data_IF_957445399705
#
_entry.id   IF_957445399705
#
_cell.length_a   1.000
_cell.length_b   1.000
_cell.length_c   1.000
_cell.angle_alpha   90.00
_cell.angle_beta   90.00
_cell.angle_gamma   90.00
#
_symmetry.space_group_name_H-M   'P 1'
#
loop_
_entity.id
_entity.type
_entity.pdbx_description
1 polymer ?
#
# COMPACT_ATOMS: atom_id res chain seq x y z
N UNK A 1 39.00 -43.28 81.27
CA UNK A 1 37.86 -42.90 80.43
C UNK A 1 38.08 -41.47 79.78
N UNK A 2 38.42 -41.10 78.84
CA UNK A 2 37.96 -42.12 77.57
C UNK A 2 39.40 -41.89 76.17
N UNK A 3 39.06 -42.70 75.49
CA UNK A 3 39.85 -43.34 74.20
C UNK A 3 39.80 -41.67 73.12
N UNK A 4 40.86 -41.84 72.35
CA UNK A 4 41.07 -41.25 71.06
C UNK A 4 40.63 -42.31 70.23
N UNK A 5 40.01 -41.86 69.23
CA UNK A 5 40.01 -41.99 67.76
C UNK A 5 40.89 -40.93 66.58
N UNK A 6 42.20 -41.40 66.29
CA UNK A 6 42.74 -40.54 64.76
C UNK A 6 41.73 -41.43 64.20
N UNK A 7 41.62 -39.89 62.60
CA UNK A 7 40.92 -40.10 61.61
C UNK A 7 42.61 -39.37 60.43
N UNK A 8 42.60 -40.54 59.47
CA UNK A 8 43.71 -40.32 58.40
C UNK A 8 43.80 -39.51 57.60
N UNK A 9 45.43 -39.55 56.93
CA UNK A 9 45.75 -38.19 56.11
C UNK A 9 44.75 -38.35 54.75
N UNK A 10 44.52 -37.41 54.43
CA UNK A 10 43.55 -37.20 53.04
C UNK A 10 44.98 -37.01 51.98
N UNK A 11 44.23 -37.69 51.10
CA UNK A 11 45.47 -37.83 49.89
C UNK A 11 45.78 -37.16 49.02
N UNK A 12 46.28 -36.56 48.41
CA UNK A 12 46.67 -36.03 47.47
C UNK A 12 45.94 -36.05 45.86
N UNK A 13 45.37 -35.60 45.24
CA UNK A 13 44.93 -35.65 43.79
C UNK A 13 45.76 -35.89 42.55
N UNK A 14 46.33 -37.35 42.14
CA UNK A 14 47.23 -37.63 41.42
C UNK A 14 46.84 -37.10 40.29
N UNK A 15 46.98 -35.84 39.26
CA UNK A 15 46.52 -35.19 38.50
C UNK A 15 47.22 -35.86 36.87
N UNK A 16 46.57 -36.69 36.59
CA UNK A 16 47.15 -37.37 35.57
C UNK A 16 46.10 -36.64 34.30
N UNK A 17 47.35 -35.73 33.72
CA UNK A 17 47.49 -35.15 32.58
C UNK A 17 46.94 -36.04 31.69
N UNK A 18 46.59 -36.48 31.51
CA UNK A 18 45.91 -37.19 29.76
C UNK A 18 45.78 -36.37 28.48
N UNK A 19 47.16 -36.36 28.09
CA UNK A 19 47.46 -35.44 27.00
C UNK A 19 46.40 -36.61 26.22
N UNK A 20 45.50 -36.42 25.73
CA UNK A 20 44.62 -36.72 24.31
C UNK A 20 45.30 -36.12 23.17
N UNK A 21 46.26 -36.58 22.78
CA UNK A 21 46.99 -36.39 21.26
C UNK A 21 45.44 -35.41 20.68
N UNK A 22 45.43 -34.02 20.59
CA UNK A 22 45.05 -33.83 19.48
C UNK A 22 45.56 -34.49 18.13
N UNK A 23 44.76 -35.56 17.71
CA UNK A 23 44.67 -35.97 16.40
C UNK A 23 44.59 -34.99 15.47
N UNK A 24 45.72 -35.48 14.46
CA UNK A 24 45.48 -35.18 13.01
C UNK A 24 43.97 -34.44 12.52
N UNK A 25 44.51 -32.83 12.61
CA UNK A 25 43.07 -32.25 12.15
C UNK A 25 43.01 -32.80 10.33
N UNK A 26 41.77 -33.29 10.42
CA UNK A 26 40.92 -33.69 9.69
C UNK A 26 41.29 -32.42 8.06
N UNK A 27 42.15 -32.48 7.96
CA UNK A 27 42.55 -31.88 6.60
C UNK A 27 41.73 -32.37 5.16
N UNK A 28 41.26 -32.93 4.88
CA UNK A 28 40.76 -33.29 3.89
C UNK A 28 39.15 -32.80 4.28
N UNK A 29 38.00 -32.88 5.30
CA UNK A 29 37.09 -32.78 5.22
C UNK A 29 36.97 -30.72 5.44
N UNK A 30 38.10 -30.39 5.50
CA UNK A 30 38.61 -28.52 5.67
C UNK A 30 38.06 -28.33 4.05
N UNK A 31 38.73 -28.96 3.65
CA UNK A 31 38.51 -28.65 1.79
C UNK A 31 37.38 -29.23 1.09
N UNK A 32 37.00 -30.48 1.66
CA UNK A 32 35.34 -30.56 1.27
C UNK A 32 34.29 -29.59 1.68
N UNK A 33 34.28 -28.90 3.00
CA UNK A 33 33.49 -27.57 3.45
C UNK A 33 33.77 -26.38 2.51
N UNK A 34 34.88 -26.07 2.46
CA UNK A 34 35.41 -25.11 1.57
C UNK A 34 34.79 -25.24 0.18
N UNK A 35 35.12 -26.45 -0.81
CA UNK A 35 34.31 -26.67 -1.84
C UNK A 35 32.83 -26.43 -1.84
N UNK A 36 32.00 -26.85 -0.90
CA UNK A 36 30.77 -26.90 -0.68
C UNK A 36 30.20 -25.60 -0.36
N UNK A 37 30.93 -24.52 0.00
CA UNK A 37 30.95 -23.18 0.23
C UNK A 37 30.73 -22.40 -1.14
N UNK A 38 31.31 -22.90 -1.36
CA UNK A 38 32.04 -21.64 -2.76
C UNK A 38 30.30 -22.77 -4.18
N UNK A 39 30.03 -23.93 -3.79
CA UNK A 39 29.04 -24.23 -4.42
C UNK A 39 27.42 -23.60 -4.29
N UNK A 40 27.03 -23.61 -2.75
CA UNK A 40 26.17 -23.22 -2.10
C UNK A 40 26.11 -21.62 -2.24
N UNK A 41 27.43 -20.55 -2.15
CA UNK A 41 27.66 -19.15 -2.49
C UNK A 41 27.07 -18.95 -3.95
N UNK A 42 27.18 -19.84 -5.03
CA UNK A 42 27.05 -19.79 -6.36
C UNK A 42 25.46 -19.97 -6.49
N UNK A 43 25.22 -20.67 -5.94
CA UNK A 43 23.48 -21.50 -5.70
C UNK A 43 22.62 -20.15 -5.11
N UNK A 44 23.09 -19.57 -4.33
CA UNK A 44 22.72 -18.56 -3.43
C UNK A 44 22.24 -17.11 -4.73
N UNK A 45 23.83 -17.06 -5.01
CA UNK A 45 23.70 -15.67 -6.37
C UNK A 45 22.56 -16.01 -7.16
N UNK A 46 22.66 -17.25 -8.12
CA UNK A 46 21.63 -17.57 -8.95
C UNK A 46 20.52 -17.52 -8.64
N UNK A 47 19.97 -17.89 -6.82
CA UNK A 47 18.86 -18.09 -6.44
C UNK A 47 18.32 -16.68 -6.12
N UNK A 48 19.27 -15.63 -6.01
CA UNK A 48 19.04 -14.01 -5.74
C UNK A 48 18.49 -13.84 -7.19
N UNK A 49 18.85 -14.01 -8.65
CA UNK A 49 18.56 -13.20 -9.24
C UNK A 49 17.40 -13.49 -9.82
N UNK A 50 17.04 -14.88 -9.54
CA UNK A 50 15.29 -14.88 -10.13
C UNK A 50 14.32 -14.55 -8.94
N UNK A 51 14.95 -13.75 -7.97
CA UNK A 51 13.70 -13.37 -6.64
C UNK A 51 13.85 -12.04 -7.40
N UNK A 52 13.17 -11.86 -8.78
CA UNK A 52 12.46 -10.38 -8.57
C UNK A 52 11.46 -9.84 -7.74
N UNK A 53 11.32 -8.52 -7.42
CA UNK A 53 10.91 -7.89 -6.64
C UNK A 53 8.83 -8.42 -7.02
N UNK A 54 8.89 -8.84 -6.39
CA UNK A 54 7.05 -9.33 -7.21
C UNK A 54 6.63 -9.11 -5.22
N UNK A 55 5.02 -8.70 -5.79
CA UNK A 55 4.02 -8.69 -4.89
C UNK A 55 4.22 -9.61 -3.69
N UNK A 56 3.84 -9.32 -2.47
CA UNK A 56 3.95 -10.22 -1.08
C UNK A 56 2.76 -11.49 -1.25
N UNK A 57 2.51 -11.56 -2.07
CA UNK A 57 1.18 -12.63 -1.75
C UNK A 57 1.91 -13.61 -3.26
N UNK A 58 2.68 -13.68 -4.14
CA UNK A 58 3.14 -14.80 -4.85
C UNK A 58 3.90 -15.74 -4.13
N UNK A 59 3.11 -17.14 -4.28
CA UNK A 59 3.23 -18.02 -3.65
C UNK A 59 4.25 -18.70 -4.04
N UNK A 60 5.36 -18.06 -5.43
CA UNK A 60 6.26 -18.82 -5.76
C UNK A 60 7.36 -17.70 -5.78
N UNK A 61 7.22 -16.26 -5.42
CA UNK A 61 8.20 -15.44 -4.77
C UNK A 61 8.37 -16.37 -3.51
N UNK A 62 7.12 -16.30 -2.62
CA UNK A 62 7.69 -16.61 -1.41
C UNK A 62 8.73 -17.74 -1.03
N UNK A 63 8.09 -19.12 -2.04
CA UNK A 63 8.45 -20.28 -2.03
C UNK A 63 10.30 -20.18 -2.47
N UNK A 64 10.41 -19.32 -3.58
CA UNK A 64 11.94 -18.68 -3.76
C UNK A 64 12.99 -18.01 -2.83
N UNK A 65 12.01 -16.92 -1.83
CA UNK A 65 12.43 -16.47 -0.99
C UNK A 65 12.62 -17.55 0.62
N UNK A 66 11.69 -18.27 0.86
CA UNK A 66 12.46 -19.78 1.52
C UNK A 66 13.51 -20.35 1.13
N UNK A 67 13.34 -20.71 -0.21
CA UNK A 67 14.62 -21.54 -1.05
C UNK A 67 16.10 -20.12 -0.49
N UNK A 68 15.92 -19.16 -0.97
CA UNK A 68 17.22 -18.24 -0.48
C UNK A 68 17.69 -18.72 1.03
N UNK A 69 16.58 -17.86 1.33
CA UNK A 69 16.82 -18.25 2.99
C UNK A 69 17.40 -19.88 3.88
N UNK A 70 17.01 -20.77 3.01
CA UNK A 70 17.23 -22.11 3.00
C UNK A 70 18.79 -22.42 2.82
N UNK A 71 19.13 -21.82 1.76
CA UNK A 71 20.80 -22.12 1.23
C UNK A 71 21.49 -20.62 2.22
N UNK A 72 20.93 -19.73 2.61
CA UNK A 72 22.08 -18.78 3.19
C UNK A 72 22.33 -19.44 4.63
N UNK A 73 21.09 -20.18 5.29
CA UNK A 73 21.21 -20.95 6.77
C UNK A 73 22.37 -22.34 6.35
N UNK A 74 22.42 -22.80 5.39
CA UNK A 74 23.17 -23.96 5.19
C UNK A 74 24.75 -23.45 4.81
N UNK A 75 25.21 -21.71 4.17
CA UNK A 75 26.11 -21.07 4.17
C UNK A 75 26.91 -20.69 5.23
N UNK A 76 25.53 -20.58 6.39
CA UNK A 76 25.87 -20.02 7.82
C UNK A 76 26.66 -20.77 8.52
N UNK A 77 25.68 -22.32 8.46
CA UNK A 77 26.16 -23.45 9.35
C UNK A 77 27.67 -24.02 8.84
N UNK A 78 28.08 -24.13 7.24
CA UNK A 78 29.40 -24.40 6.77
C UNK A 78 30.43 -23.18 7.44
N UNK A 79 30.15 -22.16 7.28
CA UNK A 79 30.95 -21.46 7.61
C UNK A 79 31.23 -21.53 9.20
N UNK A 80 30.33 -21.71 9.96
CA UNK A 80 30.61 -22.59 11.41
C UNK A 80 31.14 -23.29 11.80
N UNK A 81 31.12 -24.64 10.67
CA UNK A 81 31.96 -26.11 10.68
C UNK A 81 33.27 -25.66 10.17
N UNK A 82 33.65 -24.84 9.18
CA UNK A 82 34.85 -24.15 8.81
C UNK A 82 35.59 -23.38 10.15
N UNK A 83 34.88 -22.65 10.81
CA UNK A 83 35.92 -21.94 11.67
C UNK A 83 35.57 -22.90 13.13
N UNK A 84 35.10 -23.48 13.06
CA UNK A 84 35.50 -24.57 14.22
C UNK A 84 36.73 -25.51 13.82
N UNK A 85 36.42 -26.18 12.79
CA UNK A 85 37.72 -27.04 12.02
C UNK A 85 38.88 -26.06 12.20
N UNK A 86 39.21 -24.94 11.66
CA UNK A 86 39.96 -23.99 11.59
C UNK A 86 40.85 -23.39 12.82
N UNK A 87 39.63 -23.77 14.14
CA UNK A 87 40.35 -23.11 15.67
C UNK A 87 40.83 -24.20 16.19
N UNK A 88 40.78 -25.36 15.67
CA UNK A 88 40.84 -26.68 16.02
C UNK A 88 40.42 -26.57 17.95
N UNK A 89 39.42 -25.77 18.14
CA UNK A 89 38.53 -25.85 19.17
C UNK A 89 37.52 -26.55 19.52
N UNK A 90 36.72 -26.93 20.53
CA UNK A 90 35.56 -27.59 20.75
C UNK A 90 34.27 -26.72 20.27
N UNK A 91 32.75 -27.39 20.36
CA UNK A 91 32.27 -25.93 19.44
C UNK A 91 31.62 -25.24 20.77
N UNK A 92 31.65 -26.02 22.06
CA UNK A 92 31.39 -24.75 23.32
C UNK A 92 32.73 -23.98 23.26
N UNK A 93 34.13 -24.72 23.57
CA UNK A 93 35.54 -23.41 23.50
C UNK A 93 35.15 -22.33 22.30
N UNK A 94 34.72 -22.64 21.21
CA UNK A 94 34.57 -22.38 19.84
C UNK A 94 33.53 -20.38 20.23
N UNK A 95 32.54 -21.04 20.78
CA UNK A 95 31.35 -20.52 21.08
C UNK A 95 32.04 -19.12 22.24
N UNK A 96 32.66 -19.19 22.59
CA UNK A 96 32.84 -18.46 23.95
C UNK A 96 34.41 -17.81 23.66
N UNK A 97 35.23 -18.33 23.12
CA UNK A 97 36.52 -17.68 22.77
C UNK A 97 37.11 -16.95 21.54
N UNK A 98 36.11 -17.94 20.31
CA UNK A 98 36.20 -16.86 19.04
C UNK A 98 35.45 -15.65 18.34
N UNK A 99 35.39 -14.81 18.11
CA UNK A 99 35.00 -13.10 18.15
C UNK A 99 34.26 -13.15 17.02
N UNK A 100 34.28 -14.25 16.10
CA UNK A 100 33.44 -14.48 15.06
C UNK A 100 32.27 -15.23 15.01
N UNK A 101 32.48 -15.97 16.41
CA UNK A 101 31.63 -17.02 16.79
C UNK A 101 29.93 -16.59 17.12
N UNK A 102 30.05 -15.63 17.72
CA UNK A 102 28.55 -14.99 17.91
C UNK A 102 28.03 -14.17 16.58
N UNK A 103 28.64 -13.67 15.92
CA UNK A 103 28.41 -13.45 14.74
C UNK A 103 27.48 -14.13 13.70
N UNK A 104 28.25 -15.04 13.82
CA UNK A 104 28.03 -16.78 12.64
C UNK A 104 26.81 -17.39 13.64
N UNK A 105 26.47 -17.55 14.87
CA UNK A 105 25.41 -17.91 15.62
C UNK A 105 24.28 -16.98 15.73
N UNK A 106 24.44 -15.78 15.86
CA UNK A 106 23.22 -14.72 15.27
C UNK A 106 22.39 -14.83 14.06
N UNK A 107 23.60 -15.05 12.59
CA UNK A 107 23.55 -14.95 11.81
C UNK A 107 22.12 -16.64 11.23
N UNK A 108 22.68 -17.21 12.15
CA UNK A 108 21.74 -18.58 12.06
C UNK A 108 20.57 -18.68 12.26
N UNK A 109 20.07 -17.56 13.80
CA UNK A 109 19.47 -17.37 14.87
C UNK A 109 18.05 -16.46 13.57
N UNK A 110 18.64 -15.76 12.98
CA UNK A 110 18.05 -14.83 12.34
C UNK A 110 17.03 -14.86 10.37
N UNK A 111 18.45 -15.94 10.22
CA UNK A 111 17.87 -16.58 9.00
C UNK A 111 16.75 -18.14 9.47
N UNK A 112 16.88 -18.41 10.40
CA UNK A 112 16.00 -19.53 11.10
C UNK A 112 14.81 -18.55 11.41
N UNK A 113 14.49 -17.64 11.98
CA UNK A 113 13.60 -16.60 12.08
C UNK A 113 12.86 -16.48 10.58
N UNK A 114 13.44 -15.35 9.64
CA UNK A 114 13.28 -15.10 8.50
C UNK A 114 12.50 -16.88 7.23
N UNK A 115 13.33 -17.35 7.68
CA UNK A 115 12.71 -18.78 6.93
C UNK A 115 11.45 -19.36 7.67
N UNK A 116 11.05 -19.14 9.10
CA UNK A 116 9.87 -19.72 9.36
C UNK A 116 8.70 -18.36 9.29
N UNK A 117 9.07 -17.26 8.75
CA UNK A 117 8.03 -16.21 8.62
C UNK A 117 8.16 -16.56 7.03
N UNK A 118 9.27 -16.74 6.13
CA UNK A 118 8.00 -17.14 4.88
C UNK A 118 7.44 -18.56 5.14
N UNK A 119 7.98 -19.69 5.33
CA UNK A 119 7.03 -20.61 5.59
C UNK A 119 5.50 -20.69 6.03
N UNK A 120 5.21 -19.85 6.49
CA UNK A 120 4.42 -19.98 7.37
C UNK A 120 3.48 -18.73 6.35
N UNK A 121 4.32 -17.49 5.84
CA UNK A 121 3.43 -17.20 4.48
C UNK A 121 3.47 -18.25 3.10
N UNK A 122 3.91 -19.39 2.93
CA UNK A 122 3.96 -20.18 2.04
C UNK A 122 2.29 -21.47 2.12
N UNK A 123 2.47 -21.51 3.83
CA UNK A 123 1.35 -22.24 3.99
C UNK A 123 -0.12 -21.56 4.15
N UNK A 124 -0.05 -19.76 4.22
CA UNK A 124 -1.14 -18.80 4.64
C UNK A 124 -1.75 -18.50 2.95
N UNK A 125 -0.76 -18.69 2.18
CA UNK A 125 -0.95 -18.41 0.68
C UNK A 125 -1.62 -19.96 0.31
N UNK A 126 -1.25 -21.57 0.42
CA UNK A 126 -1.77 -22.84 0.12
C UNK A 126 -2.80 -22.69 0.61
N UNK A 127 -3.59 -23.27 -0.56
CA UNK A 127 -5.08 -22.66 -0.79
C UNK A 127 -6.05 -23.51 -0.28
N UNK A 128 -6.57 -23.57 0.82
CA UNK A 128 -7.58 -23.76 1.79
C UNK A 128 -8.95 -23.41 0.87
N UNK A 129 -9.76 -24.59 1.24
CA UNK A 129 -10.59 -24.44 -0.11
C UNK A 129 -11.92 -23.71 0.02
N UNK A 130 -11.98 -22.41 0.23
CA UNK A 130 -13.25 -21.51 0.72
C UNK A 130 -12.90 -20.05 0.00
N UNK A 131 -11.81 -19.59 0.29
CA UNK A 131 -10.83 -18.52 0.20
C UNK A 131 -10.21 -18.26 -1.46
N UNK A 132 -10.87 -18.67 -1.95
CA UNK A 132 -9.59 -19.07 -3.28
C UNK A 132 -10.45 -18.30 -4.44
N UNK A 133 -12.10 -18.66 -4.87
CA UNK A 133 -12.38 -17.77 -6.12
C UNK A 133 -12.66 -16.17 -5.71
N UNK A 134 -12.23 -15.81 -4.63
CA UNK A 134 -12.09 -14.47 -4.58
C UNK A 134 -10.71 -13.64 -4.83
N UNK A 135 -9.65 -14.54 -4.21
CA UNK A 135 -8.13 -14.03 -4.23
C UNK A 135 -7.97 -13.92 -5.37
N UNK A 136 -8.01 -15.55 -6.33
CA UNK A 136 -7.75 -15.64 -7.79
C UNK A 136 -8.62 -14.83 -8.88
N UNK A 137 -9.43 -14.20 -8.50
CA UNK A 137 -9.65 -13.47 -9.59
C UNK A 137 -9.52 -11.91 -8.99
N UNK A 138 -9.34 -11.41 -7.99
CA UNK A 138 -7.87 -10.41 -7.30
C UNK A 138 -6.95 -10.76 -8.13
N UNK A 139 -6.30 -11.47 -8.07
CA UNK A 139 -4.60 -11.79 -8.17
C UNK A 139 -5.03 -11.55 -10.03
N UNK A 140 -5.92 -12.54 -10.74
CA UNK A 140 -6.21 -12.57 -12.55
C UNK A 140 -6.54 -10.95 -12.90
N UNK A 141 -7.51 -10.19 -12.27
CA UNK A 141 -7.45 -8.56 -12.44
C UNK A 141 -6.63 -8.16 -12.15
N UNK A 142 -5.98 -8.07 -10.82
CA UNK A 142 -4.94 -6.74 -10.66
C UNK A 142 -3.17 -7.21 -11.45
N UNK A 143 -2.70 -8.83 -11.37
CA UNK A 143 -1.49 -9.17 -12.36
C UNK A 143 -1.79 -9.19 -13.56
N UNK A 144 -2.80 -9.45 -14.38
CA UNK A 144 -2.94 -9.91 -15.69
C UNK A 144 -3.38 -8.78 -17.03
N UNK A 145 -3.22 -7.37 -16.97
CA UNK A 145 -3.58 -6.24 -17.62
C UNK A 145 -2.62 -5.45 -17.86
N UNK A 146 -1.65 -5.54 -18.55
CA UNK A 146 -1.18 -4.80 -19.73
C UNK A 146 -0.73 -3.19 -19.50
N UNK A 147 -0.49 -2.68 -18.26
CA UNK A 147 0.51 -1.53 -18.11
C UNK A 147 1.86 -1.91 -16.79
N UNK A 148 2.42 -3.33 -17.37
CA UNK A 148 3.34 -3.80 -17.62
C UNK A 148 3.37 -3.79 -19.44
N UNK A 149 2.03 -3.71 -20.04
CA UNK A 149 1.87 -4.10 -21.51
C UNK A 149 1.13 -3.50 -22.29
N UNK A 150 1.27 -2.54 -22.36
CA UNK A 150 -0.03 -1.14 -23.09
C UNK A 150 -0.78 -1.55 -23.45
N UNK A 151 -2.63 -1.58 -22.75
CA UNK A 151 -4.01 -1.82 -23.43
C UNK A 151 -4.82 -0.68 -23.20
N UNK A 152 -5.42 0.18 -24.50
CA UNK A 152 -6.35 1.12 -23.93
C UNK A 152 -7.64 1.12 -23.83
N UNK A 153 -8.11 -0.41 -23.50
CA UNK A 153 -9.77 -0.20 -23.23
C UNK A 153 -10.05 -1.15 -22.00
N UNK A 154 -11.07 -0.66 -21.02
CA UNK A 154 -11.37 -1.82 -19.81
C UNK A 154 -12.36 -2.72 -20.20
N UNK A 155 -13.25 -2.61 -21.44
CA UNK A 155 -13.91 -3.42 -21.70
C UNK A 155 -15.77 -2.69 -21.68
N UNK A 156 -15.32 -1.56 -20.89
CA UNK A 156 -17.25 -1.03 -20.54
C UNK A 156 -17.87 0.34 -21.79
N UNK A 157 -16.62 0.23 -22.78
CA UNK A 157 -16.88 0.87 -23.94
C UNK A 157 -16.81 2.24 -23.76
N UNK A 158 -16.78 3.09 -24.58
CA UNK A 158 -16.89 4.75 -24.70
C UNK A 158 -17.75 5.41 -23.43
N UNK A 159 -17.60 6.37 -22.50
CA UNK A 159 -18.51 6.75 -21.14
C UNK A 159 -19.37 7.57 -22.26
N UNK A 160 -21.00 7.18 -22.09
CA UNK A 160 -22.30 7.92 -22.84
C UNK A 160 -21.84 9.53 -22.45
N UNK A 161 -21.57 10.57 -23.64
CA UNK A 161 -21.19 11.58 -22.98
C UNK A 161 -22.50 12.40 -22.42
N UNK A 162 -24.07 11.67 -22.65
CA UNK A 162 -25.17 12.37 -22.16
C UNK A 162 -24.88 12.46 -20.92
N UNK A 163 -24.88 11.17 -20.31
CA UNK A 163 -24.70 10.92 -18.82
C UNK A 163 -23.87 11.43 -18.28
N UNK A 164 -22.51 11.64 -18.72
CA UNK A 164 -21.45 12.72 -18.45
C UNK A 164 -21.78 14.06 -18.02
N UNK A 165 -22.33 14.66 -19.11
CA UNK A 165 -22.60 15.69 -19.23
C UNK A 165 -24.29 15.73 -17.91
N UNK A 166 -24.79 15.19 -18.18
CA UNK A 166 -26.13 15.13 -16.83
C UNK A 166 -25.29 14.92 -15.20
N UNK A 167 -24.29 14.13 -15.32
CA UNK A 167 -23.67 14.24 -14.15
C UNK A 167 -22.91 15.63 -13.59
N UNK A 168 -22.65 16.09 -14.86
CA UNK A 168 -21.67 17.34 -14.12
C UNK A 168 -22.66 18.20 -13.99
N UNK A 169 -23.91 18.43 -14.89
CA UNK A 169 -24.99 19.23 -14.46
C UNK A 169 -25.77 19.06 -13.15
N UNK A 170 -25.83 17.83 -13.12
CA UNK A 170 -26.46 17.92 -11.36
C UNK A 170 -25.71 18.41 -10.23
N UNK A 171 -24.31 18.09 -10.47
CA UNK A 171 -23.25 18.38 -9.45
C UNK A 171 -23.24 19.83 -9.53
N UNK A 172 -23.20 20.86 -10.43
CA UNK A 172 -23.49 21.95 -10.63
C UNK A 172 -24.74 22.64 -9.61
N UNK A 173 -25.07 22.17 -10.12
CA UNK A 173 -26.22 22.34 -9.48
C UNK A 173 -26.87 22.22 -8.19
N UNK A 174 -26.21 21.54 -7.42
CA UNK A 174 -26.60 20.52 -6.44
C UNK A 174 -25.95 21.28 -5.39
N UNK A 175 -24.36 21.54 -5.80
CA UNK A 175 -23.37 21.77 -5.52
C UNK A 175 -23.52 23.74 -5.08
N UNK A 176 -24.43 24.17 -5.87
CA UNK A 176 -24.58 25.35 -6.04
C UNK A 176 -23.73 26.25 -6.78
N UNK A 177 -22.56 25.91 -7.40
CA UNK A 177 -21.22 26.00 -8.27
C UNK A 177 -20.99 26.94 -9.22
N UNK A 178 -22.06 27.14 -9.49
CA UNK A 178 -21.90 28.68 -10.49
C UNK A 178 -21.95 29.94 -9.99
N UNK A 179 -20.63 31.04 -10.75
CA UNK A 179 -20.71 32.13 -9.99
C UNK A 179 -22.37 33.43 -10.56
N UNK A 180 -22.81 33.76 -9.65
CA UNK A 180 -23.78 34.71 -9.81
C UNK A 180 -24.19 35.35 -10.71
N UNK A 181 -23.03 35.62 -11.60
CA UNK A 181 -23.05 36.83 -12.74
C UNK A 181 -21.73 36.39 -14.07
N UNK A 182 -21.13 35.91 -13.26
CA UNK A 182 -20.13 35.27 -15.16
C UNK A 182 -19.93 34.16 -15.06
N UNK A 183 -19.77 33.00 -15.81
CA UNK A 183 -19.62 31.88 -16.35
C UNK A 183 -18.54 31.21 -16.40
N UNK A 184 -18.61 31.05 -14.61
CA UNK A 184 -17.45 30.67 -13.55
C UNK A 184 -18.17 29.33 -12.62
N UNK A 185 -17.46 28.60 -12.16
CA UNK A 185 -17.50 27.39 -11.76
C UNK A 185 -17.12 27.39 -10.32
N UNK A 186 -17.23 26.97 -9.21
CA UNK A 186 -16.68 26.99 -8.10
C UNK A 186 -15.74 25.52 -8.18
N UNK A 187 -14.37 25.53 -7.31
CA UNK A 187 -13.90 24.19 -7.20
C UNK A 187 -13.84 24.37 -5.37
N UNK A 188 -13.79 23.40 -4.50
CA UNK A 188 -14.39 23.36 -3.19
C UNK A 188 -12.59 23.03 -3.04
N UNK A 189 -11.84 22.82 -3.43
CA UNK A 189 -10.74 22.32 -2.97
C UNK A 189 -9.57 23.65 -3.04
N UNK A 190 -9.79 24.41 -4.21
CA UNK A 190 -9.47 25.39 -4.59
C UNK A 190 -9.40 26.42 -3.44
N UNK A 191 -11.15 26.16 -3.17
CA UNK A 191 -12.18 27.65 -2.90
C UNK A 191 -11.74 28.85 -3.69
N UNK A 192 -12.02 28.97 -4.51
CA UNK A 192 -11.98 29.70 -5.73
C UNK A 192 -13.10 29.39 -7.20
N UNK A 193 -13.67 30.35 -7.80
CA UNK A 193 -14.44 30.23 -9.32
C UNK A 193 -13.11 30.21 -10.36
N UNK A 194 -13.19 29.09 -11.27
CA UNK A 194 -12.38 29.33 -12.48
C UNK A 194 -13.10 28.72 -13.30
N UNK A 195 -12.61 29.30 -14.71
CA UNK A 195 -13.05 28.84 -15.91
C UNK A 195 -13.94 27.39 -16.03
N UNK A 196 -14.76 27.42 -16.43
CA UNK A 196 -16.03 26.19 -16.65
C UNK A 196 -14.85 24.82 -17.11
N UNK A 197 -14.17 25.03 -18.28
CA UNK A 197 -13.23 24.21 -19.16
C UNK A 197 -12.17 23.74 -18.07
N UNK A 198 -11.67 24.49 -17.45
CA UNK A 198 -10.67 23.99 -16.02
C UNK A 198 -11.24 23.03 -15.03
N UNK A 199 -12.51 23.20 -15.17
CA UNK A 199 -13.42 22.01 -13.95
C UNK A 199 -14.19 20.95 -14.56
N UNK A 200 -13.10 20.32 -13.71
CA UNK A 200 -14.13 18.72 -13.51
C UNK A 200 -15.04 18.11 -12.70
N UNK A 201 -16.07 17.05 -13.32
CA UNK A 201 -16.79 16.42 -12.50
C UNK A 201 -15.80 15.37 -12.01
N UNK A 202 -15.21 15.22 -11.54
CA UNK A 202 -14.31 13.70 -11.25
C UNK A 202 -15.32 12.78 -10.16
N UNK A 203 -15.23 11.81 -10.34
CA UNK A 203 -16.02 10.54 -9.47
C UNK A 203 -15.34 10.22 -8.67
N UNK A 204 -15.72 10.16 -6.95
CA UNK A 204 -14.95 9.44 -5.69
C UNK A 204 -15.02 8.07 -6.17
N UNK A 205 -15.61 7.44 -6.65
CA UNK A 205 -15.67 5.78 -6.88
C UNK A 205 -16.21 5.91 -8.88
N UNK A 206 -15.16 5.06 -9.51
CA UNK A 206 -15.30 5.19 -10.93
C UNK A 206 -16.64 4.87 -11.40
N UNK A 207 -17.14 5.58 -12.36
CA UNK A 207 -18.00 5.43 -13.00
C UNK A 207 -18.16 4.04 -14.13
N UNK A 208 -16.82 3.23 -14.66
CA UNK A 208 -16.89 2.63 -15.48
C UNK A 208 -16.66 0.94 -14.89
N UNK A 209 -16.67 1.14 -13.51
CA UNK A 209 -16.99 -0.33 -12.29
C UNK A 209 -18.27 -0.35 -12.62
N UNK A 210 -19.42 0.39 -13.37
CA UNK A 210 -20.66 0.67 -12.61
C UNK A 210 -21.50 0.39 -11.37
N UNK A 211 -23.38 0.55 -11.47
CA UNK A 211 -23.56 0.93 -10.31
C UNK A 211 -23.77 -1.25 -9.85
N UNK A 212 -23.84 -1.95 -10.47
CA UNK A 212 -23.60 -3.36 -9.80
C UNK A 212 -22.50 -3.64 -9.05
N UNK A 213 -21.07 -2.63 -9.48
CA UNK A 213 -20.00 -3.02 -8.77
C UNK A 213 -20.00 -2.51 -7.57
N UNK A 214 -20.82 -1.01 -7.53
CA UNK A 214 -20.68 0.08 -6.49
C UNK A 214 -21.83 -0.65 -5.19
N UNK A 215 -22.97 -1.47 -5.80
CA UNK A 215 -24.36 -1.98 -4.94
C UNK A 215 -23.52 -3.32 -4.63
N UNK A 216 -22.80 -3.97 -4.71
CA UNK A 216 -22.13 -5.19 -4.13
C UNK A 216 -21.11 -4.40 -3.51
N UNK A 217 -20.51 -3.61 -3.10
CA UNK A 217 -19.50 -2.84 -2.06
C UNK A 217 -20.11 -2.33 -1.07
N UNK A 218 -21.05 -1.40 -1.47
CA UNK A 218 -21.78 -0.30 -0.43
C UNK A 218 -22.81 -0.77 0.09
N UNK A 219 -23.58 -1.85 -0.57
CA UNK A 219 -24.61 -2.09 -0.65
C UNK A 219 -25.43 -1.72 -0.83
N UNK A 220 -27.01 -2.45 -1.63
CA UNK A 220 -27.64 -1.72 -2.75
C UNK A 220 -28.27 -0.63 -2.23
N UNK A 221 -28.31 0.31 -2.53
CA UNK A 221 -29.10 1.75 -2.48
C UNK A 221 -30.38 2.23 -3.15
N UNK A 222 -31.61 3.40 -2.21
CA UNK A 222 -32.63 3.35 -2.78
C UNK A 222 -32.43 3.53 -4.03
N UNK A 223 -31.58 4.70 -4.29
CA UNK A 223 -31.25 4.89 -5.50
C UNK A 223 -30.04 4.82 -6.09
N UNK A 224 -30.28 4.82 -7.84
CA UNK A 224 -28.65 4.62 -7.87
C UNK A 224 -27.89 5.61 -7.87
N UNK A 225 -26.64 5.47 -7.22
CA UNK A 225 -25.85 6.68 -6.69
C UNK A 225 -24.09 7.06 -7.69
N UNK A 226 -23.98 6.11 -8.38
CA UNK A 226 -22.81 6.08 -9.81
C UNK A 226 -23.01 7.47 -9.99
N UNK A 227 -23.94 7.65 -10.67
CA UNK A 227 -23.95 9.28 -11.06
C UNK A 227 -24.85 10.27 -10.26
N UNK A 228 -24.87 10.34 -9.24
CA UNK A 228 -25.00 11.14 -7.86
C UNK A 228 -24.41 12.14 -7.64
N UNK A 229 -24.76 13.53 -7.58
CA UNK A 229 -23.91 14.17 -6.95
C UNK A 229 -23.14 13.79 -5.65
N UNK A 230 -23.66 12.67 -4.61
CA UNK A 230 -22.90 12.34 -4.13
C UNK A 230 -21.92 11.34 -3.60
N UNK A 231 -21.75 11.00 -5.15
CA UNK A 231 -20.34 10.19 -5.55
C UNK A 231 -19.20 11.01 -6.45
N UNK A 232 -19.83 12.23 -6.79
CA UNK A 232 -19.13 13.19 -7.61
C UNK A 232 -17.89 14.40 -5.98
N UNK A 233 -17.51 15.25 -7.55
CA UNK A 233 -16.81 16.67 -6.65
C UNK A 233 -16.43 17.18 -8.20
N UNK A 234 -16.36 18.50 -8.24
CA UNK A 234 -16.24 19.49 -9.02
C UNK A 234 -14.90 19.73 -8.72
N UNK A 235 -13.55 19.57 -9.62
CA UNK A 235 -12.42 19.92 -8.62
C UNK A 235 -11.61 20.51 -10.21
N UNK A 236 -10.83 21.28 -9.75
CA UNK A 236 -10.23 21.71 -11.01
C UNK A 236 -9.23 20.42 -12.00
N UNK A 237 -9.23 20.67 -12.93
CA UNK A 237 -8.01 19.64 -13.89
C UNK A 237 -7.06 19.17 -13.41
N UNK A 238 -6.06 20.12 -13.18
CA UNK A 238 -4.84 19.91 -12.61
C UNK A 238 -4.69 19.50 -11.30
N UNK A 239 -6.06 19.43 -10.43
CA UNK A 239 -6.05 18.91 -9.10
C UNK A 239 -6.74 17.72 -9.44
N UNK A 240 -7.44 17.11 -10.34
CA UNK A 240 -7.57 15.85 -10.76
C UNK A 240 -6.75 14.97 -11.02
N UNK A 241 -5.65 15.44 -11.89
CA UNK A 241 -4.50 14.80 -12.44
C UNK A 241 -3.66 14.34 -11.59
N UNK A 242 -3.19 15.12 -10.10
CA UNK A 242 -3.04 14.87 -8.92
C UNK A 242 -3.82 14.05 -8.01
N UNK A 243 -5.09 14.52 -8.14
CA UNK A 243 -5.59 13.21 -7.04
C UNK A 243 -5.77 12.04 -7.71
N UNK A 244 -5.44 11.69 -8.59
CA UNK A 244 -5.84 10.44 -9.50
C UNK A 244 -4.43 9.63 -9.28
N UNK A 245 -3.55 10.14 -9.09
CA UNK A 245 -1.99 9.31 -9.03
C UNK A 245 -1.50 9.63 -7.40
N UNK A 246 -2.80 9.21 -6.86
CA UNK A 246 -2.40 8.91 -5.43
C UNK A 246 -1.41 10.28 -4.27
N UNK A 247 -1.09 11.58 -5.10
CA UNK A 247 -0.31 12.15 -4.22
C UNK A 247 -1.26 13.19 -3.21
N UNK A 248 -2.61 13.14 -3.40
CA UNK A 248 -3.37 13.66 -1.89
C UNK A 248 -4.36 12.32 -2.03
N UNK A 249 -5.16 12.80 -0.85
CA UNK A 249 -6.50 12.37 -0.93
C UNK A 249 -7.45 13.60 0.01
N UNK A 250 -8.87 12.98 0.17
CA UNK A 250 -9.68 13.94 0.71
C UNK A 250 -10.02 13.35 2.17
N UNK A 251 -9.73 13.74 2.95
CA UNK A 251 -10.02 13.11 4.63
C UNK A 251 -10.86 13.80 5.32
N UNK A 252 -11.82 13.41 6.69
CA UNK A 252 -12.74 14.37 7.80
C UNK A 252 -11.92 15.69 7.86
N UNK A 253 -12.05 16.75 7.77
CA UNK A 253 -12.04 17.73 8.83
C UNK A 253 -12.55 17.69 10.11
N UNK A 254 -11.73 17.29 10.97
CA UNK A 254 -12.10 18.01 12.44
C UNK A 254 -11.52 18.81 12.96
N UNK A 255 -12.75 19.87 13.39
CA UNK A 255 -11.83 21.52 14.42
C UNK A 255 -10.94 20.19 15.85
N UNK A 256 -9.81 21.00 15.86
CA UNK A 256 -8.61 20.60 16.65
C UNK A 256 -7.82 19.89 16.02
N UNK A 257 -6.87 20.14 15.69
CA UNK A 257 -5.54 19.55 15.22
C UNK A 257 -4.53 19.04 15.86
N UNK A 258 -4.83 18.64 17.41
CA UNK A 258 -3.95 18.65 18.29
C UNK A 258 -4.59 16.82 19.02
N UNK A 259 -5.09 16.30 17.79
CA UNK A 259 -5.24 15.11 18.06
C UNK A 259 -6.76 14.47 17.96
N UNK A 260 -6.82 13.03 17.59
CA UNK A 260 -7.97 11.82 17.91
C UNK A 260 -9.22 12.24 18.90
N UNK A 261 -9.14 13.66 19.13
CA UNK A 261 -10.82 13.85 19.98
C UNK A 261 -12.01 13.18 19.51
N UNK A 262 -12.05 12.28 20.34
CA UNK A 262 -13.64 11.06 20.24
C UNK A 262 -15.19 12.17 20.26
N UNK A 263 -14.90 13.31 20.81
CA UNK A 263 -15.78 14.08 20.43
C UNK A 263 -16.14 14.86 19.33
N UNK A 264 -15.12 15.25 18.70
CA UNK A 264 -14.77 16.17 17.60
C UNK A 264 -15.44 14.68 16.59
N UNK A 265 -14.63 13.52 16.16
CA UNK A 265 -14.87 12.73 16.09
C UNK A 265 -16.46 12.22 15.60
N UNK A 266 -17.12 11.83 16.93
CA UNK A 266 -18.47 11.54 17.07
C UNK A 266 -19.41 13.01 16.50
N UNK A 267 -19.35 14.26 16.59
CA UNK A 267 -19.65 15.45 16.13
C UNK A 267 -19.77 15.24 14.65
N UNK A 268 -18.65 14.70 13.82
CA UNK A 268 -18.49 14.72 12.29
C UNK A 268 -19.39 13.35 11.99
N UNK A 269 -19.10 12.59 12.76
CA UNK A 269 -20.05 11.38 12.27
C UNK A 269 -21.55 11.67 12.47
N UNK A 270 -22.33 11.98 13.27
CA UNK A 270 -23.58 12.15 13.87
C UNK A 270 -23.84 13.82 12.86
N UNK A 271 -22.97 14.60 12.13
CA UNK A 271 -23.17 15.64 11.40
C UNK A 271 -23.59 15.41 10.15
N UNK A 272 -24.95 15.88 9.66
CA UNK A 272 -25.17 15.67 8.10
C UNK A 272 -24.60 15.99 7.56
N UNK A 273 -23.85 17.54 7.71
CA UNK A 273 -23.01 18.12 6.48
C UNK A 273 -21.37 17.89 6.96
N UNK A 274 -20.98 16.82 6.14
CA UNK A 274 -19.68 16.62 7.18
C UNK A 274 -18.71 17.17 5.93
N UNK A 275 -17.68 18.02 6.84
CA UNK A 275 -16.83 18.80 6.16
C UNK A 275 -15.46 17.78 6.27
N UNK A 276 -14.76 17.97 4.82
CA UNK A 276 -13.37 17.45 4.42
C UNK A 276 -12.11 18.46 4.37
N UNK A 277 -11.19 17.94 4.27
CA UNK A 277 -9.62 18.45 3.98
C UNK A 277 -8.70 18.21 3.08
N UNK A 278 -8.06 18.67 2.47
CA UNK A 278 -6.90 17.59 1.76
C UNK A 278 -5.73 17.23 2.43
N UNK A 279 -5.38 16.28 2.45
CA UNK A 279 -4.00 15.79 2.65
C UNK A 279 -3.25 15.33 1.69
N UNK A 280 -1.79 15.86 1.96
CA UNK A 280 -0.68 15.04 0.62
C UNK A 280 -0.04 13.74 1.25
N UNK A 281 -0.39 13.05 0.76
CA UNK A 281 -0.20 11.47 0.99
C UNK A 281 2.06 11.56 0.36
N UNK A 282 1.96 12.13 -0.34
CA UNK A 282 4.02 11.92 -0.91
C UNK A 282 4.21 13.42 -0.59
N UNK A 283 5.03 13.51 0.68
CA UNK A 283 5.86 14.82 0.88
C UNK A 283 7.05 14.37 0.60
N UNK A 284 7.44 13.67 -0.49
CA UNK A 284 8.73 14.09 -1.27
C UNK A 284 8.66 14.36 -2.42
N UNK A 285 7.31 14.49 -2.74
CA UNK A 285 6.64 14.46 -3.69
C UNK A 285 7.52 15.78 -4.58
N UNK A 286 8.37 16.13 -6.27
CA UNK A 286 9.05 17.00 -6.79
C UNK A 286 8.16 18.52 -6.80
N UNK A 287 6.82 17.98 -6.58
CA UNK A 287 6.12 19.05 -7.67
C UNK A 287 4.99 19.78 -6.12
N UNK A 288 5.40 19.38 -4.72
CA UNK A 288 5.02 20.38 -3.97
C UNK A 288 5.30 21.82 -4.04
N UNK A 289 6.18 22.12 -4.59
CA UNK A 289 6.04 23.92 -4.41
C UNK A 289 5.61 24.19 -5.95
N UNK A 290 5.25 23.56 -6.37
CA UNK A 290 4.94 23.83 -8.13
C UNK A 290 3.06 24.18 -7.97
N UNK A 291 2.80 25.97 -8.21
CA UNK A 291 1.84 26.30 -8.52
C UNK A 291 1.00 25.55 -9.25
N UNK A 292 -0.61 25.55 -8.39
CA UNK A 292 -1.60 24.89 -8.91
C UNK A 292 -1.91 24.99 -10.40
N UNK A 293 -1.88 26.11 -10.74
CA UNK A 293 -1.98 26.84 -11.75
C UNK A 293 -1.18 28.23 -12.19
N UNK A 294 -0.33 28.48 -13.44
CA UNK A 294 -0.12 29.36 -13.78
C UNK A 294 -0.42 30.90 -13.00
N UNK A 295 -2.23 31.43 -12.83
CA UNK A 295 -2.80 32.46 -12.50
C UNK A 295 -3.02 32.58 -11.23
N UNK A 296 -3.12 30.87 -10.31
CA UNK A 296 -3.57 30.85 -8.99
C UNK A 296 -1.72 30.69 -8.25
N UNK A 297 -2.08 31.45 -6.72
CA UNK A 297 -1.50 31.68 -6.37
C UNK A 297 -0.80 30.41 -5.25
N UNK A 298 -1.51 29.52 -5.48
CA UNK A 298 -1.48 28.43 -4.36
C UNK A 298 -0.85 27.29 -5.20
N UNK A 299 0.27 26.49 -4.35
CA UNK A 299 0.88 25.30 -4.60
C UNK A 299 0.22 24.17 -4.36
N UNK A 300 0.93 23.48 -4.68
CA UNK A 300 0.16 21.78 -4.41
C UNK A 300 0.57 21.90 -2.45
N UNK A 301 1.86 21.96 -2.12
CA UNK A 301 1.98 22.01 -0.78
C UNK A 301 1.15 23.39 0.18
N UNK A 302 0.20 24.37 -0.53
CA UNK A 302 -0.73 25.14 0.29
C UNK A 302 -2.07 24.13 0.47
N UNK A 303 -2.32 23.28 0.03
CA UNK A 303 -3.57 22.33 -0.51
C UNK A 303 -3.47 21.16 1.07
N UNK A 304 -2.45 21.17 1.80
CA UNK A 304 -2.02 20.19 3.02
C UNK A 304 -2.76 20.96 4.35
N UNK A 305 -3.74 19.98 4.34
CA UNK A 305 -4.68 20.17 5.70
C UNK A 305 -5.53 21.34 5.78
N UNK A 306 -5.96 21.76 4.33
CA UNK A 306 -7.08 23.04 3.30
C UNK A 306 -7.95 22.43 3.65
N UNK A 307 -9.11 22.82 4.29
CA UNK A 307 -10.46 22.70 4.33
C UNK A 307 -11.25 22.88 2.81
N UNK A 308 -12.09 22.08 2.73
CA UNK A 308 -13.07 22.02 1.44
C UNK A 308 -14.49 23.30 1.49
N UNK A 309 -14.12 23.75 0.92
CA UNK A 309 -15.32 24.98 1.18
C UNK A 309 -16.49 24.62 -0.03
N UNK A 310 -17.42 24.26 0.85
CA UNK A 310 -18.74 24.04 -0.23
C UNK A 310 -19.64 25.38 -0.04
N UNK A 311 -20.50 25.98 -0.99
CA UNK A 311 -21.03 27.01 -0.96
C UNK A 311 -22.19 26.17 -0.61
N UNK A 312 -23.03 25.37 -1.13
CA UNK A 312 -24.19 24.89 -0.71
C UNK A 312 -24.16 23.63 0.51
N UNK A 313 -25.57 23.38 1.00
CA UNK A 313 -25.86 22.40 2.03
C UNK A 313 -25.10 20.27 1.14
N UNK A 314 -24.93 20.73 0.01
CA UNK A 314 -24.47 18.79 -0.46
C UNK A 314 -23.26 18.70 -0.11
N UNK A 315 -22.73 17.27 0.25
CA UNK A 315 -21.68 17.22 0.54
C UNK A 315 -21.46 15.80 -0.03
N UNK A 316 -20.30 15.29 -0.94
CA UNK A 316 -20.48 13.45 -1.23
C UNK A 316 -20.21 12.59 -0.24
N UNK A 317 -20.61 11.38 -0.27
CA UNK A 317 -21.06 10.74 0.98
C UNK A 317 -19.50 10.21 1.55
N UNK A 318 -19.38 9.85 2.51
CA UNK A 318 -18.28 9.50 3.34
C UNK A 318 -17.86 8.22 2.95
N UNK A 319 -18.89 7.53 2.48
CA UNK A 319 -18.30 6.23 2.03
C UNK A 319 -17.37 5.84 0.31
N UNK A 320 -18.05 7.20 -0.15
CA UNK A 320 -16.97 7.17 -1.39
C UNK A 320 -15.77 8.09 -1.39
N UNK A 321 -15.70 9.03 -0.38
CA UNK A 321 -14.77 9.71 -0.23
C UNK A 321 -13.59 8.40 0.79
N UNK A 322 -13.71 7.70 1.92
CA UNK A 322 -13.12 6.83 2.07
C UNK A 322 -13.13 5.82 1.55
N UNK A 323 -13.54 5.43 0.49
CA UNK A 323 -13.34 4.86 -0.55
C UNK A 323 -11.90 4.94 -1.38
N UNK A 324 -12.01 6.16 -2.05
CA UNK A 324 -10.86 6.97 -2.55
C UNK A 324 -9.61 6.91 -1.83
N UNK A 325 -10.33 7.89 -0.64
CA UNK A 325 -8.64 7.80 -0.35
C UNK A 325 -8.18 6.48 0.37
N UNK A 326 -9.19 4.97 0.54
CA UNK A 326 -8.17 3.61 0.77
C UNK A 326 -7.76 3.49 -0.62
N UNK A 327 -7.90 4.02 -2.04
CA UNK A 327 -7.00 3.58 -3.48
C UNK A 327 -6.37 4.70 -3.37
N UNK A 328 -6.04 5.85 -2.95
CA UNK A 328 -4.79 6.76 -3.26
C UNK A 328 -3.46 6.58 -2.07
N UNK A 329 -3.92 5.78 -1.04
CA UNK A 329 -2.72 5.30 -0.03
C UNK A 329 -2.45 3.84 -0.52
N UNK A 330 -3.60 3.20 -1.22
CA UNK A 330 -2.64 1.91 -1.54
C UNK A 330 -1.54 2.10 -3.00
N UNK A 331 -2.05 3.11 -4.04
CA UNK A 331 -1.52 3.80 -5.03
C UNK A 331 -0.28 4.60 -4.75
N UNK A 332 -0.21 5.13 -3.55
CA UNK A 332 0.95 5.45 -2.67
C UNK A 332 1.89 4.82 -2.27
N UNK A 333 1.48 3.65 -1.52
CA UNK A 333 2.52 2.71 -1.18
C UNK A 333 3.38 2.17 -2.15
N UNK A 334 2.18 1.27 -3.25
CA UNK A 334 2.78 0.43 -4.31
C UNK A 334 3.90 1.52 -4.93
N UNK A 335 3.93 2.83 -5.23
CA UNK A 335 4.74 3.81 -6.29
C UNK A 335 6.25 3.68 -5.15
N UNK A 336 5.79 3.38 -3.88
CA UNK A 336 6.96 3.48 -3.28
C UNK A 336 7.92 2.48 -2.93
N UNK A 337 7.44 1.39 -2.76
CA UNK A 337 7.65 -0.24 -3.52
C UNK A 337 8.30 -0.09 -4.26
N UNK A 338 7.75 0.30 -5.56
CA UNK A 338 9.13 0.01 -6.87
C UNK A 338 10.02 1.04 -6.68
N UNK A 339 9.70 2.16 -5.47
CA UNK A 339 11.29 2.52 -5.74
C UNK A 339 12.29 2.29 -4.77
N UNK A 340 12.34 0.92 -4.43
CA UNK A 340 13.24 0.03 -3.51
C UNK A 340 13.17 0.34 -2.09
N UNK A 341 12.04 1.14 -1.63
CA UNK A 341 11.98 1.94 -0.21
C UNK A 341 10.34 1.36 0.55
N UNK A 342 10.86 -0.22 0.79
CA UNK A 342 9.84 -1.00 1.17
C UNK A 342 9.59 -1.15 2.58
N UNK A 343 10.30 -0.06 3.36
CA UNK A 343 9.43 0.53 4.63
C UNK A 343 8.78 1.51 4.99
N UNK A 344 8.59 2.16 3.86
CA UNK A 344 7.70 3.47 4.04
C UNK A 344 6.41 3.94 4.29
N UNK A 345 5.19 2.87 3.60
CA UNK A 345 3.47 2.81 3.14
C UNK A 345 3.22 3.33 4.90
N UNK A 346 3.60 2.74 6.17
CA UNK A 346 2.90 2.75 6.94
C UNK A 346 3.26 4.38 7.41
N UNK A 347 4.18 4.80 7.69
CA UNK A 347 4.59 5.97 7.75
C UNK A 347 3.96 7.28 7.12
N UNK A 348 3.53 6.70 6.20
CA UNK A 348 2.95 7.53 4.78
C UNK A 348 1.65 7.96 5.34
N UNK A 349 0.86 6.92 6.12
CA UNK A 349 -0.70 6.74 6.84
C UNK A 349 -0.42 7.66 8.13
N UNK A 350 0.19 8.00 8.83
CA UNK A 350 0.58 8.45 10.51
C UNK A 350 0.80 10.03 9.73
N UNK A 351 0.24 10.97 10.40
CA UNK A 351 0.17 12.35 10.69
C UNK A 351 1.70 12.32 11.51
N UNK A 352 2.13 13.86 11.93
CA UNK A 352 3.37 14.00 12.45
C UNK A 352 3.39 13.83 13.79
N UNK A 353 2.32 13.17 14.38
CA UNK A 353 2.04 12.18 15.56
C UNK A 353 1.94 11.34 15.60
N UNK A 354 2.00 10.03 14.33
CA UNK A 354 1.74 8.67 14.17
C UNK A 354 0.70 8.65 14.42
N UNK A 355 -0.44 9.25 14.17
CA UNK A 355 -2.04 9.37 14.25
C UNK A 355 -2.55 8.90 12.58
N UNK A 356 -3.09 8.11 12.16
CA UNK A 356 -3.90 7.67 10.52
C UNK A 356 -4.54 8.94 10.21
N UNK A 357 -4.46 9.31 8.86
CA UNK A 357 -4.99 10.40 7.75
C UNK A 357 -7.01 10.38 8.31
N UNK A 358 -7.34 9.13 8.02
CA UNK A 358 -8.58 8.93 8.52
C UNK A 358 -8.47 8.00 9.03
N UNK A 359 -9.17 7.79 10.43
CA UNK A 359 -9.35 7.65 11.89
C UNK A 359 -10.69 8.14 12.40
N UNK A 360 -11.58 8.42 11.65
CA UNK A 360 -13.03 8.47 11.88
C UNK A 360 -13.58 6.86 12.00
N UNK A 361 -14.30 6.44 13.31
CA UNK A 361 -14.56 4.91 12.63
C UNK A 361 -16.04 4.89 11.88
N UNK A 362 -16.17 4.11 11.26
CA UNK A 362 -17.36 4.03 10.09
C UNK A 362 -17.88 2.72 9.63
N UNK A 363 -19.20 2.93 8.93
CA UNK A 363 -19.79 1.91 8.19
C UNK A 363 -19.31 2.24 7.22
N UNK A 364 -18.26 2.35 6.59
CA UNK A 364 -18.01 2.93 5.02
C UNK A 364 -17.88 1.92 3.92
N UNK A 365 -16.76 0.74 4.25
CA UNK A 365 -16.53 -0.55 3.41
C UNK A 365 -16.93 -1.79 4.42
N UNK A 366 -17.22 -2.93 3.49
CA UNK A 366 -17.07 -4.33 4.27
C UNK A 366 -15.70 -4.37 4.99
N UNK A 367 -15.68 -5.32 6.34
CA UNK A 367 -14.64 -5.81 7.05
C UNK A 367 -13.76 -6.51 5.92
N UNK A 368 -14.35 -7.45 5.32
CA UNK A 368 -13.71 -8.42 4.35
C UNK A 368 -12.57 -7.68 3.41
N UNK A 369 -13.65 -6.84 3.17
CA UNK A 369 -12.97 -5.55 1.57
C UNK A 369 -12.03 -5.05 2.22
N UNK A 370 -11.92 -4.38 3.65
CA UNK A 370 -10.79 -3.78 3.94
C UNK A 370 -10.00 -4.05 4.56
N UNK A 371 -10.16 -6.14 5.14
CA UNK A 371 -8.92 -6.51 5.28
C UNK A 371 -8.42 -7.10 3.98
N UNK A 372 -8.51 -7.00 2.91
CA UNK A 372 -8.14 -7.47 1.62
C UNK A 372 -7.18 -6.15 1.42
N UNK A 373 -7.73 -5.12 1.27
CA UNK A 373 -6.82 -3.88 1.14
C UNK A 373 -5.82 -3.95 2.22
N UNK A 374 -5.67 -3.83 3.52
CA UNK A 374 -5.02 -4.03 4.94
C UNK A 374 -3.78 -4.87 4.54
N UNK A 375 -4.56 -6.33 3.99
CA UNK A 375 -3.27 -7.34 3.92
C UNK A 375 -2.69 -6.74 1.98
N UNK A 376 -2.71 -6.57 1.74
CA UNK A 376 -2.06 -5.94 0.54
C UNK A 376 -1.25 -4.68 0.49
N UNK A 377 -1.28 -3.57 1.99
CA UNK A 377 -0.37 -2.86 2.52
C UNK A 377 0.88 -3.71 3.52
N UNK A 378 0.46 -4.55 4.41
CA UNK A 378 1.30 -5.17 5.02
C UNK A 378 0.17 -5.64 6.76
N UNK A 379 0.80 -6.26 7.46
CA UNK A 379 0.45 -6.53 8.43
C UNK A 379 0.29 -5.35 9.50
N UNK A 380 1.08 -4.11 9.53
CA UNK A 380 1.17 -3.07 9.92
C UNK A 380 0.57 -2.12 10.14
N UNK A 381 -1.03 -1.96 8.96
CA UNK A 381 -2.22 -1.64 8.55
C UNK A 381 -3.05 -1.79 9.58
N UNK A 382 -3.27 -2.38 10.48
CA UNK A 382 -4.50 -2.70 10.99
C UNK A 382 -5.68 -1.22 11.75
N UNK A 383 -4.96 0.14 11.49
CA UNK A 383 -6.17 1.07 11.90
C UNK A 383 -7.03 1.06 10.49
N UNK A 384 -6.91 0.96 9.48
CA UNK A 384 -7.80 0.87 8.26
C UNK A 384 -8.98 0.13 8.63
N UNK A 385 -8.75 -0.83 9.33
CA UNK A 385 -9.92 -1.54 9.69
C UNK A 385 -10.68 -0.76 10.49
N UNK A 386 -10.55 0.10 11.08
CA UNK A 386 -11.50 0.59 12.05
C UNK A 386 -12.63 2.02 11.01
N UNK A 387 -12.48 2.14 9.98
CA UNK A 387 -13.71 2.23 9.26
C UNK A 387 -14.57 0.83 8.17
N UNK A 388 -14.12 0.26 9.24
CA UNK A 388 -15.31 -1.09 8.37
C UNK A 388 -16.50 -1.61 8.96
N UNK A 389 -17.53 -1.96 8.12
CA UNK A 389 -18.60 -2.65 8.39
C UNK A 389 -18.38 -3.92 9.22
N UNK A 390 -19.34 -4.01 10.59
CA UNK A 390 -19.90 -5.43 10.84
C UNK A 390 -20.90 -5.83 10.98
N UNK A 391 -21.09 -5.95 9.02
CA UNK A 391 -22.41 -6.75 8.65
C UNK A 391 -22.30 -8.54 8.37
N UNK A 392 -23.28 -8.49 9.23
CA UNK A 392 -23.66 -10.24 9.34
C UNK A 392 -23.90 -11.24 7.95
N UNK A 393 -23.89 -10.04 6.53
CA UNK A 393 -23.95 -10.50 5.37
C UNK A 393 -22.91 -9.85 4.53
N UNK A 394 -22.33 -11.21 4.20
CA UNK A 394 -20.91 -10.66 2.95
C UNK A 394 -21.17 -10.28 2.34
N UNK A 395 -20.80 -8.40 2.21
CA UNK A 395 -20.72 -7.44 1.58
C UNK A 395 -20.14 -8.26 -0.10
N UNK A 396 -20.00 -7.88 -0.92
CA UNK A 396 -19.17 -9.29 -2.12
C UNK A 396 -17.62 -8.31 -2.60
N UNK A 397 -16.86 -8.58 -1.31
CA UNK A 397 -15.72 -8.23 -1.40
C UNK A 397 -14.83 -8.19 -2.94
N UNK A 398 -15.40 -8.94 -3.91
CA UNK A 398 -14.70 -8.87 -5.20
C UNK A 398 -14.97 -7.76 -6.01
N UNK A 399 -15.90 -7.25 -6.20
CA UNK A 399 -16.57 -5.76 -6.76
C UNK A 399 -16.01 -4.81 -6.13
N UNK A 400 -15.78 -5.23 -4.95
CA UNK A 400 -14.99 -3.38 -4.15
C UNK A 400 -13.07 -3.49 -4.99
N UNK A 401 -12.76 -4.55 -4.90
CA UNK A 401 -11.27 -4.75 -5.47
C UNK A 401 -11.12 -4.89 -6.88
N UNK A 402 -12.05 -5.64 -7.61
CA UNK A 402 -12.30 -5.34 -9.08
C UNK A 402 -12.14 -3.67 -9.17
N UNK A 403 -12.60 -2.35 -8.14
CA UNK A 403 -13.22 -1.52 -8.59
C UNK A 403 -11.48 -0.78 -8.31
N UNK A 404 -11.16 -0.81 -7.71
CA UNK A 404 -9.88 -0.45 -6.81
C UNK A 404 -8.66 -0.78 -8.01
N UNK A 405 -8.73 -2.09 -8.86
CA UNK A 405 -8.07 -2.36 -9.59
C UNK A 405 -8.34 -1.65 -10.65
N UNK A 406 -9.26 -1.57 -11.86
CA UNK A 406 -9.30 -0.58 -12.39
C UNK A 406 -9.01 0.40 -12.87
N UNK A 407 -9.42 1.17 -11.87
CA UNK A 407 -9.50 2.78 -11.04
C UNK A 407 -7.57 2.62 -11.29
N UNK A 408 -6.87 2.06 -10.21
CA UNK A 408 -5.65 2.15 -10.63
C UNK A 408 -4.90 2.06 -11.96
N UNK A 409 -5.49 1.29 -12.74
CA UNK A 409 -5.07 0.94 -13.77
C UNK A 409 -5.42 1.42 -15.16
N UNK A 410 -6.45 2.59 -14.83
CA UNK A 410 -6.95 3.93 -16.35
C UNK A 410 -6.51 4.55 -16.26
N UNK A 411 -4.96 5.32 -15.44
CA UNK A 411 -4.29 6.52 -15.33
C UNK A 411 -2.78 6.08 -15.15
N UNK A 412 -2.29 6.86 -15.89
CA UNK A 412 -1.37 6.35 -16.32
C UNK A 412 0.32 6.97 -15.34
N UNK A 413 0.54 5.91 -15.13
CA UNK A 413 2.42 6.30 -14.42
C UNK A 413 2.86 7.32 -14.55
N UNK A 414 3.10 8.64 -13.52
CA UNK A 414 3.47 9.57 -14.30
C UNK A 414 5.15 9.48 -14.37
N UNK A 415 5.79 8.35 -14.95
CA UNK A 415 7.24 7.97 -14.95
C UNK A 415 6.90 8.21 -17.29
N UNK A 416 5.59 8.40 -17.02
CA UNK A 416 5.57 8.44 -18.74
C UNK A 416 4.51 9.96 -18.96
N UNK A 417 4.93 10.54 -18.61
CA UNK A 417 4.53 12.07 -19.03
C UNK A 417 5.23 13.04 -18.66
N UNK A 418 6.57 13.22 -19.38
CA UNK A 418 7.25 14.33 -19.70
C UNK A 418 6.59 15.56 -19.55
N UNK A 419 5.95 16.23 -18.82
CA UNK A 419 5.12 17.57 -18.55
C UNK A 419 5.35 18.22 -19.45
N UNK A 420 5.18 18.68 -20.72
CA UNK A 420 6.00 19.55 -21.42
C UNK A 420 4.81 21.16 -21.09
N UNK A 421 5.09 22.16 -20.65
CA UNK A 421 4.15 23.46 -20.40
C UNK A 421 4.02 23.79 -21.75
N UNK A 422 2.98 23.17 -22.13
CA UNK A 422 2.62 23.82 -24.07
C UNK A 422 2.31 23.39 -24.56
N UNK A 423 1.73 21.71 -24.88
CA UNK A 423 0.92 20.78 -25.55
C UNK A 423 -0.30 20.88 -24.92
N UNK A 424 -1.05 21.90 -25.45
CA UNK A 424 -2.70 21.79 -25.71
C UNK A 424 -2.79 21.19 -26.89
N UNK A 425 -3.27 19.53 -26.59
CA UNK A 425 -4.15 19.06 -27.30
C UNK A 425 -5.45 19.37 -26.94
N UNK A 426 -5.97 20.47 -27.89
CA UNK A 426 -7.17 20.40 -28.03
C UNK A 426 -7.83 19.35 -28.69
N UNK A 427 -8.91 18.64 -28.25
CA UNK A 427 -9.70 17.95 -28.35
C UNK A 427 -10.94 19.01 -29.14
N UNK A 428 -10.63 19.62 -30.40
CA UNK A 428 -11.24 20.38 -30.36
C UNK A 428 -12.70 19.52 -31.16
N UNK A 429 -13.70 19.92 -30.31
CA UNK A 429 -14.90 19.75 -30.66
C UNK A 429 -15.33 20.78 -31.87
N UNK A 430 -15.47 20.24 -32.91
CA UNK A 430 -15.63 21.40 -34.10
C UNK A 430 -17.19 20.70 -35.14
N UNK A 431 -17.99 21.17 -34.37
CA UNK A 431 -19.38 20.87 -34.72
C UNK A 431 -19.69 21.63 -35.94
N UNK A 432 -19.14 20.43 -37.19
CA UNK A 432 -19.94 21.44 -38.53
C UNK A 432 -21.24 21.21 -38.47
N UNK A 433 -22.03 22.28 -38.53
CA UNK A 433 -23.51 22.77 -38.78
C UNK A 433 -23.84 22.21 -40.36
N UNK A 434 -24.51 21.08 -40.61
CA UNK A 434 -24.67 21.26 -42.24
C UNK A 434 -26.43 22.12 -42.31
N UNK A 435 -25.94 23.10 -43.32
CA UNK A 435 -26.56 24.06 -43.26
C UNK A 435 -27.77 23.42 -44.75
N UNK A 436 -28.69 23.16 -44.32
CA UNK A 436 -29.98 22.97 -45.45
C UNK A 436 -30.30 23.90 -45.34
N UNK A 437 -29.76 24.48 -46.98
CA UNK A 437 -30.73 25.35 -47.46
C UNK A 437 -31.56 24.82 -49.06
N UNK A 438 -32.89 24.82 -48.59
CA UNK A 438 -33.79 24.47 -49.30
C UNK A 438 -33.98 25.54 -50.61
N UNK A 439 -33.71 25.09 -52.04
CA UNK A 439 -34.42 25.75 -53.00
C UNK A 439 -34.90 24.52 -54.15
#
# INVERSE_FOLDING_TARGET
>A
MDTDPQLPPSGEPNRHCSKESIQDLDLPQLHVLKKRKVAIEAEIKKSKSLLKAQASFDINFWTQAAKVEDLELKDAEIRRKISICSSGLSESEWSKTNKDAQGIIEQIRASEQSKKIFERQIHKLEPVKRSRYFRASFMKFFTTSKIGLGVQTTGTGKRDSRTQQEFRRRLIQEYQAQHPRENWLWCPIIGDYLDPELIIAAHLFPWKHGQINMDAIFGKMHESELFSPRNGILISRRIEEVFDIGKLAIVPWLPDNNGFNFEAIKRWLHCEQREYQVKILDRKWDRLTHPISPHHPLTFQDLDGRKLHFLGPTRPAARYVYFHYCIQVLRSAWQMNEAKNAYGAAKLLEDENGKPFWGTPGRYLPKNMLRALVEELGHDYKALLDGATSFNQPGDSYSLMKVAVDQIKSRPSILDRTFEPGSSQSESDVDSEETATGE
#
